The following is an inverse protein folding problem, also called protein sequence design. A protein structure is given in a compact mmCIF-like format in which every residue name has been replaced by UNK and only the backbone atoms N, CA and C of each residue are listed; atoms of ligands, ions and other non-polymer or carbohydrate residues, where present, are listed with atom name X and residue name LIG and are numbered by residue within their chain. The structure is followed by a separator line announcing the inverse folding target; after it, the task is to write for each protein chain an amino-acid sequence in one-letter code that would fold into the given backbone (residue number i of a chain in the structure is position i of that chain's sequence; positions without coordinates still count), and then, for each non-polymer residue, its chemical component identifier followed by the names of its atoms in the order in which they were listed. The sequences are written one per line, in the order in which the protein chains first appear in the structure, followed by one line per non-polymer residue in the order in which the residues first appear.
data_IF_483879106684
#
_entry.id   IF_483879106684
#
_cell.length_a   1.000
_cell.length_b   1.000
_cell.length_c   1.000
_cell.angle_alpha   90.00
_cell.angle_beta   90.00
_cell.angle_gamma   90.00
#
_symmetry.space_group_name_H-M   'P 1'
#
loop_
_entity.id
_entity.type
_entity.pdbx_description
1 polymer ?
#
# COMPACT_ATOMS: atom_id res chain seq x y z
N UNK A 1 -22.20 -32.88 -12.98
CA UNK A 1 -21.23 -33.05 -11.92
C UNK A 1 -21.01 -31.63 -11.27
N UNK A 2 -21.77 -32.09 -9.72
CA UNK A 2 -21.52 -30.96 -8.48
C UNK A 2 -20.49 -30.22 -8.66
N UNK A 3 -20.03 -29.17 -8.45
CA UNK A 3 -18.41 -28.68 -8.50
C UNK A 3 -18.00 -29.34 -7.17
N UNK A 4 -17.11 -29.50 -6.90
CA UNK A 4 -16.78 -29.81 -5.50
C UNK A 4 -16.56 -28.58 -4.53
N UNK A 5 -17.53 -28.47 -3.57
CA UNK A 5 -17.75 -27.38 -3.02
C UNK A 5 -16.24 -26.65 -1.97
N UNK A 6 -15.75 -25.69 -2.19
CA UNK A 6 -14.53 -25.48 -1.42
C UNK A 6 -14.80 -24.85 0.00
N UNK A 7 -14.24 -25.53 0.83
CA UNK A 7 -15.07 -25.53 1.88
C UNK A 7 -13.40 -25.73 2.83
N UNK A 8 -12.94 -24.48 3.26
CA UNK A 8 -12.13 -24.19 4.36
C UNK A 8 -12.38 -24.13 5.82
N UNK A 9 -12.23 -24.29 7.15
CA UNK A 9 -12.31 -24.30 8.62
C UNK A 9 -10.54 -23.64 8.91
N UNK A 10 -11.06 -22.50 9.11
CA UNK A 10 -9.43 -21.90 10.45
C UNK A 10 -10.05 -22.18 11.47
N UNK A 11 -9.32 -23.02 12.40
CA UNK A 11 -9.77 -22.90 13.79
C UNK A 11 -8.93 -22.35 14.71
N UNK A 12 -9.34 -22.64 16.16
CA UNK A 12 -8.46 -21.81 16.90
C UNK A 12 -7.73 -20.32 17.09
N UNK A 13 -8.16 -19.55 16.31
CA UNK A 13 -6.87 -18.83 15.24
C UNK A 13 -7.55 -17.47 16.47
N UNK A 14 -6.59 -16.16 16.64
CA UNK A 14 -6.51 -15.06 17.33
C UNK A 14 -6.97 -14.16 15.96
N UNK A 15 -8.40 -14.28 16.34
CA UNK A 15 -8.71 -13.43 14.99
C UNK A 15 -9.43 -11.74 14.99
N UNK A 16 -8.69 -11.01 14.36
CA UNK A 16 -8.41 -9.54 14.02
C UNK A 16 -10.39 -8.87 13.91
N UNK A 17 -10.84 -8.67 14.77
CA UNK A 17 -12.21 -8.19 14.69
C UNK A 17 -12.60 -6.89 15.28
N UNK A 18 -13.29 -6.15 14.74
CA UNK A 18 -13.55 -5.00 15.88
C UNK A 18 -12.34 -4.01 16.24
N UNK A 19 -11.10 -4.06 15.90
CA UNK A 19 -9.75 -3.77 16.51
C UNK A 19 -9.22 -4.67 17.68
N UNK A 20 -9.94 -5.32 17.55
CA UNK A 20 -9.40 -6.57 18.82
C UNK A 20 -9.06 -7.65 18.38
N UNK A 21 -7.81 -8.99 18.68
CA UNK A 21 -7.83 -9.86 18.92
C UNK A 21 -8.75 -10.66 19.40
N UNK A 22 -9.59 -11.74 18.83
CA UNK A 22 -10.46 -12.74 19.70
C UNK A 22 -10.11 -14.22 19.09
N UNK A 23 -10.17 -15.21 20.47
CA UNK A 23 -10.31 -16.48 19.79
C UNK A 23 -11.31 -16.96 19.10
N UNK A 24 -11.08 -17.58 18.15
CA UNK A 24 -12.41 -18.24 17.02
C UNK A 24 -11.61 -19.01 16.11
N UNK A 25 -13.07 -19.20 15.03
CA UNK A 25 -13.49 -19.92 13.84
C UNK A 25 -14.06 -19.59 12.68
N UNK A 26 -13.20 -19.49 11.84
CA UNK A 26 -14.02 -19.29 10.76
C UNK A 26 -14.02 -20.08 9.62
N UNK A 27 -15.42 -20.07 9.06
CA UNK A 27 -15.70 -21.23 7.80
C UNK A 27 -15.72 -20.50 6.28
N UNK A 28 -15.34 -21.21 5.72
CA UNK A 28 -15.77 -20.62 4.59
C UNK A 28 -16.14 -21.62 4.18
N UNK A 29 -16.87 -21.25 2.23
CA UNK A 29 -17.70 -21.81 1.72
C UNK A 29 -17.41 -21.35 0.20
N UNK A 30 -16.79 -21.83 -0.85
CA UNK A 30 -16.61 -20.99 -2.18
C UNK A 30 -15.53 -20.01 -1.83
N UNK A 31 -15.98 -18.75 -2.48
CA UNK A 31 -15.40 -17.16 -2.54
C UNK A 31 -15.68 -16.51 -1.06
N UNK A 32 -16.32 -17.10 0.30
CA UNK A 32 -17.01 -16.47 0.83
C UNK A 32 -17.27 -16.81 2.11
N UNK A 33 -17.16 -15.74 3.58
CA UNK A 33 -16.77 -16.43 4.59
C UNK A 33 -18.74 -17.00 4.56
N UNK A 34 -18.81 -18.08 5.75
CA UNK A 34 -19.89 -18.71 6.06
C UNK A 34 -20.66 -18.40 7.03
N UNK A 35 -19.87 -18.09 7.87
CA UNK A 35 -19.81 -18.39 9.53
C UNK A 35 -18.22 -17.88 10.33
N UNK A 36 -18.54 -17.16 11.41
CA UNK A 36 -17.48 -16.52 12.31
C UNK A 36 -17.97 -17.42 14.08
N UNK A 37 -17.16 -17.87 14.44
CA UNK A 37 -17.72 -18.42 16.08
C UNK A 37 -16.68 -17.91 16.87
N UNK A 38 -17.17 -16.85 17.57
CA UNK A 38 -16.22 -16.53 19.07
C UNK A 38 -16.32 -17.30 20.24
N UNK A 39 -15.04 -17.78 20.54
CA UNK A 39 -15.33 -18.14 22.23
C UNK A 39 -15.43 -19.81 22.33
N UNK A 40 -15.97 -20.27 21.06
CA UNK A 40 -16.60 -21.74 21.15
C UNK A 40 -15.67 -22.86 20.81
N UNK A 41 -15.49 -24.32 21.31
CA UNK A 41 -14.97 -24.89 20.46
C UNK A 41 -15.75 -25.87 19.69
N UNK A 42 -15.02 -25.93 18.69
CA UNK A 42 -16.06 -26.47 17.44
C UNK A 42 -15.84 -28.21 17.43
N UNK A 43 -16.85 -28.84 17.54
CA UNK A 43 -17.46 -30.42 17.41
C UNK A 43 -16.48 -30.69 16.23
N UNK A 44 -15.32 -31.65 16.02
CA UNK A 44 -15.03 -32.61 15.52
C UNK A 44 -15.70 -33.10 14.23
N UNK A 45 -17.09 -33.44 14.35
CA UNK A 45 -18.20 -33.77 13.41
C UNK A 45 -18.72 -32.69 12.50
N UNK A 46 -18.52 -31.23 12.54
CA UNK A 46 -18.97 -29.93 12.03
C UNK A 46 -17.58 -29.83 11.03
N UNK A 47 -16.32 -30.73 11.61
CA UNK A 47 -15.46 -30.02 10.41
C UNK A 47 -15.31 -31.29 9.57
N UNK A 48 -15.47 -32.28 9.77
CA UNK A 48 -15.53 -33.52 8.38
C UNK A 48 -15.67 -33.41 7.11
N UNK A 49 -16.34 -31.82 6.69
CA UNK A 49 -17.00 -31.22 5.66
C UNK A 49 -15.94 -30.42 5.03
N UNK A 50 -14.52 -30.33 6.04
CA UNK A 50 -14.01 -28.73 5.62
C UNK A 50 -12.41 -29.45 5.34
N UNK A 51 -11.41 -28.98 4.59
CA UNK A 51 -10.23 -28.61 4.60
C UNK A 51 -9.72 -27.50 6.15
N UNK A 52 -9.28 -28.75 6.91
CA UNK A 52 -8.88 -27.96 8.46
C UNK A 52 -7.85 -27.14 8.23
N UNK A 53 -7.78 -25.31 8.55
CA UNK A 53 -6.47 -25.20 8.82
C UNK A 53 -6.50 -25.09 10.45
N UNK A 54 -5.39 -25.49 11.34
CA UNK A 54 -5.58 -25.62 12.36
C UNK A 54 -4.64 -23.63 12.65
N UNK A 55 -4.66 -22.58 13.13
CA UNK A 55 -4.50 -21.32 13.53
C UNK A 55 -4.60 -20.99 14.58
N UNK A 56 -4.03 -22.05 16.29
CA UNK A 56 -3.13 -22.17 17.23
C UNK A 56 -2.36 -20.95 17.23
N UNK A 57 -2.42 -20.58 17.94
CA UNK A 57 -1.14 -19.52 18.32
C UNK A 57 -0.43 -18.76 17.10
N UNK A 58 -1.71 -18.61 16.10
CA UNK A 58 -1.78 -17.77 14.97
C UNK A 58 -2.54 -16.46 15.06
N UNK A 59 -1.84 -15.11 14.53
CA UNK A 59 -2.99 -14.15 14.26
C UNK A 59 -3.30 -14.70 12.92
N UNK A 60 -4.97 -14.41 13.13
CA UNK A 60 -5.68 -14.09 11.62
C UNK A 60 -6.33 -12.52 11.45
N UNK A 61 -5.94 -12.35 9.98
CA UNK A 61 -6.60 -11.08 9.83
C UNK A 61 -7.34 -11.23 8.73
N UNK A 62 -8.18 -10.24 8.11
CA UNK A 62 -8.54 -9.80 6.91
C UNK A 62 -7.19 -9.84 6.33
N UNK A 63 -7.12 -10.08 4.66
CA UNK A 63 -5.78 -9.66 3.60
C UNK A 63 -5.53 -8.29 4.25
N UNK A 64 -4.24 -8.03 3.95
CA UNK A 64 -3.74 -7.01 3.58
C UNK A 64 -4.54 -6.15 2.18
N UNK A 65 -4.60 -4.62 2.26
CA UNK A 65 -4.59 -3.61 1.46
C UNK A 65 -3.48 -3.05 1.47
N UNK A 66 -3.10 -3.06 0.09
CA UNK A 66 -1.88 -1.96 -0.08
C UNK A 66 -2.56 -0.73 -1.42
N UNK A 67 -2.78 0.38 -0.52
CA UNK A 67 -3.03 1.70 -1.77
C UNK A 67 -2.33 2.26 -2.69
N UNK A 68 -0.75 1.59 -2.45
CA UNK A 68 0.21 2.09 -2.76
C UNK A 68 1.52 1.53 -4.03
N UNK A 69 1.07 0.75 -5.21
CA UNK A 69 2.52 -0.09 -5.27
C UNK A 69 2.45 0.60 -7.48
N UNK A 70 3.92 0.26 -7.58
CA UNK A 70 4.64 0.27 -8.81
C UNK A 70 4.49 -0.64 -9.79
N UNK A 71 3.77 -1.46 -10.17
CA UNK A 71 3.78 -2.73 -10.77
C UNK A 71 4.72 -2.83 -12.36
N UNK A 72 4.69 -1.88 -12.85
CA UNK A 72 6.07 -1.22 -13.77
C UNK A 72 4.93 -1.45 -15.54
N UNK A 73 3.79 -1.75 -15.27
CA UNK A 73 3.14 -2.66 -16.50
C UNK A 73 2.02 -1.44 -16.81
N UNK A 74 2.18 -1.65 -18.18
CA UNK A 74 3.05 -1.55 -19.02
C UNK A 74 3.93 -0.84 -19.06
N UNK A 75 5.21 -1.06 -19.61
CA UNK A 75 6.51 -0.37 -20.23
C UNK A 75 7.74 -0.80 -19.50
N UNK A 76 7.98 -0.85 -18.53
CA UNK A 76 8.74 -1.53 -17.80
C UNK A 76 8.63 -2.67 -17.13
N UNK A 77 8.23 -3.82 -17.54
CA UNK A 77 8.08 -5.18 -17.21
C UNK A 77 9.22 -5.68 -16.74
N UNK A 78 10.86 -5.93 -17.21
CA UNK A 78 11.67 -5.94 -16.80
C UNK A 78 12.02 -5.42 -15.49
N UNK A 79 11.42 -4.73 -14.92
CA UNK A 79 11.60 -4.20 -13.11
C UNK A 79 10.22 -4.75 -12.07
N UNK A 80 9.62 -4.95 -12.62
CA UNK A 80 8.50 -5.82 -12.18
C UNK A 80 7.72 -5.91 -13.04
N UNK A 81 6.59 -6.95 -13.17
CA UNK A 81 5.08 -7.09 -13.85
C UNK A 81 4.16 -7.44 -12.65
N UNK A 82 3.00 -7.69 -13.35
CA UNK A 82 1.55 -8.39 -12.27
C UNK A 82 2.27 -9.75 -11.98
N UNK A 83 2.94 -10.39 -12.74
CA UNK A 83 3.11 -11.75 -12.43
C UNK A 83 3.88 -11.89 -11.05
N UNK A 84 4.92 -11.09 -11.09
CA UNK A 84 6.12 -11.27 -10.01
C UNK A 84 5.48 -10.15 -8.93
N UNK A 85 4.78 -8.82 -8.90
CA UNK A 85 4.27 -8.57 -8.33
C UNK A 85 3.21 -8.17 -7.21
N UNK A 86 2.04 -9.41 -7.68
CA UNK A 86 1.01 -9.71 -7.52
C UNK A 86 2.03 -11.55 -6.41
N UNK A 87 2.66 -11.72 -7.08
CA UNK A 87 3.29 -13.08 -5.94
C UNK A 87 3.93 -12.20 -4.92
N UNK A 88 4.72 -11.06 -4.66
CA UNK A 88 5.21 -9.90 -3.96
C UNK A 88 4.18 -9.76 -2.84
N UNK A 89 3.16 -9.37 -3.52
CA UNK A 89 1.97 -9.19 -3.08
C UNK A 89 1.40 -10.21 -1.44
N UNK A 90 0.87 -11.31 -2.43
CA UNK A 90 0.53 -12.75 -1.61
C UNK A 90 1.88 -13.20 -0.49
N UNK A 91 3.12 -13.07 -1.18
CA UNK A 91 4.14 -13.16 -0.09
C UNK A 91 4.22 -12.65 1.24
N UNK A 92 3.95 -10.83 0.60
CA UNK A 92 3.94 -10.00 2.23
C UNK A 92 2.31 -9.93 2.82
N UNK A 93 1.23 -10.67 2.48
CA UNK A 93 -0.01 -10.96 3.27
C UNK A 93 -1.04 -10.25 2.45
N UNK A 94 -0.61 -9.56 1.56
CA UNK A 94 -1.70 -8.31 0.56
C UNK A 94 -2.40 -9.44 -0.15
N UNK A 95 -3.94 -9.07 -0.02
CA UNK A 95 -4.95 -9.51 -0.95
C UNK A 95 -5.41 -8.65 -2.03
N UNK A 96 -5.62 -7.74 -1.72
CA UNK A 96 -5.35 -6.08 -2.56
C UNK A 96 -4.98 -5.10 -3.03
N UNK A 97 -4.19 -4.93 -3.85
CA UNK A 97 -3.36 -3.64 -4.56
C UNK A 97 -4.18 -2.60 -5.35
N UNK A 98 -3.37 -1.37 -5.11
CA UNK A 98 -3.47 -0.34 -6.04
C UNK A 98 -2.66 0.16 -6.81
N UNK A 99 -2.85 -0.17 -8.02
CA UNK A 99 -1.77 0.04 -8.87
C UNK A 99 -1.68 1.64 -9.37
N UNK A 100 -0.55 2.71 -9.32
CA UNK A 100 -0.27 3.74 -9.83
C UNK A 100 -0.20 3.89 -11.18
N UNK A 101 -0.37 5.16 -11.69
CA UNK A 101 -0.68 5.39 -13.31
C UNK A 101 0.62 5.43 -14.23
N UNK A 102 1.86 5.76 -13.46
CA UNK A 102 2.97 6.34 -13.66
C UNK A 102 3.80 4.92 -14.57
N UNK A 103 2.98 4.61 -15.45
CA UNK A 103 3.33 3.34 -16.64
C UNK A 103 3.84 4.00 -17.88
N UNK A 104 4.25 3.58 -18.80
CA UNK A 104 4.67 3.71 -20.44
C UNK A 104 3.50 2.91 -21.41
N UNK A 105 2.72 3.34 -21.75
CA UNK A 105 2.28 4.91 -21.71
C UNK A 105 1.83 4.84 -20.25
N UNK A 106 1.86 6.29 -19.32
CA UNK A 106 0.87 6.58 -18.52
C UNK A 106 -0.33 6.55 -18.52
N UNK A 107 -1.19 6.07 -17.65
CA UNK A 107 -2.74 5.38 -17.71
C UNK A 107 -3.74 7.02 -17.18
N UNK A 108 -3.82 7.83 -18.36
CA UNK A 108 -4.18 8.48 -18.37
C UNK A 108 -5.81 9.01 -18.96
N UNK A 109 -5.70 7.68 -19.64
CA UNK A 109 -7.11 7.34 -20.66
C UNK A 109 -7.40 6.39 -20.53
N UNK A 110 -9.36 5.96 -21.19
CA UNK A 110 -10.03 4.80 -20.73
C UNK A 110 -9.18 3.77 -21.19
N UNK A 111 -8.38 3.90 -22.43
CA UNK A 111 -7.65 2.85 -23.45
C UNK A 111 -6.35 2.63 -22.49
N UNK A 112 -5.44 3.35 -22.01
CA UNK A 112 -4.92 2.62 -21.32
C UNK A 112 -4.94 1.98 -19.83
N UNK A 113 -5.81 2.29 -19.51
CA UNK A 113 -6.55 1.57 -18.12
C UNK A 113 -7.15 0.52 -18.35
N UNK A 114 -7.29 0.21 -19.67
CA UNK A 114 -8.47 -1.05 -20.49
C UNK A 114 -7.44 -2.14 -20.72
N UNK A 115 -5.66 -1.72 -21.45
CA UNK A 115 -5.13 -2.59 -21.61
C UNK A 115 -4.09 -2.85 -20.27
N UNK A 116 -3.93 -2.29 -18.93
CA UNK A 116 -3.59 -2.16 -17.87
C UNK A 116 -4.43 -3.47 -17.37
N UNK A 117 -5.84 -2.84 -17.35
CA UNK A 117 -7.01 -3.79 -16.92
C UNK A 117 -6.74 -5.47 -17.30
N UNK A 118 -6.56 -5.49 -18.69
CA UNK A 118 -6.39 -6.68 -19.54
C UNK A 118 -5.43 -7.48 -18.85
N UNK A 119 -3.95 -6.80 -18.67
CA UNK A 119 -2.94 -7.33 -18.51
C UNK A 119 -2.94 -7.86 -16.96
N UNK A 120 -3.76 -7.21 -15.80
CA UNK A 120 -3.78 -7.32 -14.68
C UNK A 120 -5.09 -8.55 -14.30
N UNK A 121 -5.86 -8.94 -15.03
CA UNK A 121 -7.14 -10.01 -15.44
C UNK A 121 -6.41 -11.06 -15.83
N UNK A 122 -5.38 -11.23 -16.13
CA UNK A 122 -4.85 -12.13 -16.53
C UNK A 122 -4.20 -13.01 -15.60
N UNK A 123 -2.61 -11.90 -14.87
CA UNK A 123 -1.35 -12.35 -14.69
C UNK A 123 -1.60 -11.95 -13.04
N UNK A 124 -2.33 -11.40 -12.78
CA UNK A 124 -2.47 -11.10 -10.78
C UNK A 124 -2.83 -12.09 -9.85
N UNK A 125 -2.72 -12.66 -9.43
CA UNK A 125 -3.26 -14.02 -7.92
C UNK A 125 -3.73 -12.62 -7.07
N UNK A 126 -3.71 -11.29 -6.80
CA UNK A 126 -4.12 -11.09 -6.05
C UNK A 126 -5.19 -10.20 -6.20
N UNK A 127 -6.40 -9.45 -5.77
CA UNK A 127 -7.56 -8.42 -6.28
C UNK A 127 -6.76 -7.22 -6.35
N UNK A 128 -7.39 -6.39 -7.36
CA UNK A 128 -6.65 -4.97 -7.76
C UNK A 128 -7.54 -4.12 -7.82
N UNK A 129 -7.36 -2.88 -7.90
CA UNK A 129 -7.92 -1.34 -8.82
C UNK A 129 -6.66 -0.59 -9.09
N UNK A 130 -7.16 0.24 -9.93
CA UNK A 130 -5.80 1.63 -10.25
C UNK A 130 -6.47 2.78 -10.09
N UNK A 131 -5.53 3.65 -9.91
CA UNK A 131 -5.74 5.20 -10.15
C UNK A 131 -5.74 6.02 -11.69
N UNK A 132 -6.27 6.70 -11.76
CA UNK A 132 -6.24 7.37 -13.61
C UNK A 132 -5.21 8.91 -12.73
N UNK A 133 -4.13 9.07 -13.73
CA UNK A 133 -2.80 10.09 -13.69
C UNK A 133 -3.92 11.58 -14.17
N UNK A 134 -3.78 12.27 -13.52
CA UNK A 134 -4.48 13.63 -13.86
C UNK A 134 -3.17 13.90 -15.12
N UNK A 135 -3.54 14.60 -15.96
CA UNK A 135 -2.27 15.40 -16.89
C UNK A 135 -3.47 16.76 -17.23
N UNK A 136 -2.15 17.59 -18.22
CA UNK A 136 -3.11 19.02 -18.56
C UNK A 136 -4.38 18.47 -19.51
N UNK A 137 -3.84 17.42 -20.18
CA UNK A 137 -4.78 16.67 -21.52
C UNK A 137 -6.02 16.38 -21.08
N UNK A 138 -6.07 15.73 -19.78
CA UNK A 138 -7.44 15.00 -19.13
C UNK A 138 -7.80 15.29 -18.30
N UNK A 139 -8.28 16.47 -17.52
CA UNK A 139 -8.46 17.01 -16.26
C UNK A 139 -10.02 17.33 -16.90
N UNK A 140 -10.33 17.35 -17.75
CA UNK A 140 -12.25 18.06 -18.12
C UNK A 140 -12.66 16.63 -18.41
N UNK A 141 -12.02 15.67 -18.68
CA UNK A 141 -12.66 14.42 -19.21
C UNK A 141 -11.96 13.33 -17.71
N UNK A 142 -11.75 13.35 -17.15
CA UNK A 142 -11.68 12.48 -16.00
C UNK A 142 -12.57 12.28 -15.32
N UNK A 143 -13.89 13.09 -15.02
CA UNK A 143 -15.21 11.96 -14.82
C UNK A 143 -15.76 10.82 -15.65
N UNK A 144 -16.09 11.23 -17.19
CA UNK A 144 -15.97 10.54 -18.02
C UNK A 144 -15.16 9.63 -17.81
N UNK A 145 -14.13 9.49 -18.35
CA UNK A 145 -12.87 8.00 -18.02
C UNK A 145 -12.78 7.65 -16.82
N UNK A 146 -13.48 8.23 -16.02
CA UNK A 146 -13.89 7.14 -14.73
C UNK A 146 -15.03 6.18 -14.94
N UNK A 147 -16.01 6.58 -15.26
CA UNK A 147 -17.52 6.22 -15.61
C UNK A 147 -17.24 5.30 -16.61
N UNK A 148 -16.60 5.54 -17.71
CA UNK A 148 -16.63 4.81 -18.91
C UNK A 148 -15.91 3.28 -18.19
N UNK A 149 -14.87 3.41 -17.27
CA UNK A 149 -14.34 2.42 -16.74
C UNK A 149 -15.41 1.92 -16.17
N UNK A 150 -15.70 2.30 -15.13
CA UNK A 150 -16.70 1.68 -13.90
C UNK A 150 -17.74 1.00 -14.90
N UNK A 151 -18.22 1.44 -15.98
CA UNK A 151 -18.77 0.79 -16.43
C UNK A 151 -18.71 -0.29 -16.75
N UNK A 152 -17.52 -0.27 -18.03
CA UNK A 152 -16.43 -2.05 -18.61
C UNK A 152 -15.98 -2.49 -17.25
N UNK A 153 -16.45 -2.63 -16.02
CA UNK A 153 -15.47 -3.39 -14.95
C UNK A 153 -14.64 -3.04 -14.44
N UNK A 154 -13.71 -1.95 -14.82
CA UNK A 154 -12.06 -1.57 -14.27
C UNK A 154 -12.31 -0.74 -13.51
N UNK A 155 -11.32 -1.06 -12.29
CA UNK A 155 -11.97 -0.28 -11.10
C UNK A 155 -11.22 0.49 -10.99
N UNK A 156 -11.15 1.81 -11.23
CA UNK A 156 -10.55 3.06 -11.04
C UNK A 156 -11.18 3.52 -9.75
N UNK A 157 -10.15 3.79 -8.51
CA UNK A 157 -10.60 3.97 -7.17
C UNK A 157 -10.29 5.34 -7.39
N UNK A 158 -9.64 6.25 -7.73
CA UNK A 158 -9.13 7.76 -7.14
C UNK A 158 -8.40 7.76 -8.71
N UNK A 159 -8.17 9.39 -8.46
CA UNK A 159 -6.90 10.34 -9.28
C UNK A 159 -5.18 10.46 -8.54
N UNK A 160 -4.51 10.10 -9.17
CA UNK A 160 -3.37 10.18 -9.01
C UNK A 160 -2.69 11.68 -9.29
N UNK A 161 -1.91 12.14 -8.58
CA UNK A 161 -1.71 13.66 -8.77
C UNK A 161 0.07 13.82 -8.55
N UNK A 162 0.91 14.30 -9.66
CA UNK A 162 2.28 14.70 -9.36
C UNK A 162 2.64 15.93 -9.36
N UNK A 163 3.00 16.96 -8.08
CA UNK A 163 3.02 17.86 -8.21
C UNK A 163 4.59 18.60 -7.78
N UNK A 164 5.48 17.46 -7.77
CA UNK A 164 6.74 17.32 -7.93
C UNK A 164 7.50 16.60 -8.92
N UNK A 165 8.89 16.31 -9.37
CA UNK A 165 9.24 15.67 -10.23
C UNK A 165 9.36 14.56 -9.46
N UNK A 166 9.33 13.41 -10.18
CA UNK A 166 9.47 11.43 -9.26
C UNK A 166 9.42 10.93 -10.84
N UNK A 167 9.49 9.63 -10.40
CA UNK A 167 9.37 8.68 -11.92
C UNK A 167 8.25 8.70 -12.83
N UNK A 168 8.18 8.99 -14.17
CA UNK A 168 7.37 9.26 -15.18
C UNK A 168 7.26 10.92 -15.57
N UNK A 169 5.94 10.91 -16.78
CA UNK A 169 6.01 12.17 -17.16
C UNK A 169 4.23 12.98 -16.72
N UNK A 170 4.04 12.30 -15.28
CA UNK A 170 2.62 12.82 -15.10
C UNK A 170 2.85 14.17 -14.36
N UNK A 171 3.88 15.08 -14.84
CA UNK A 171 3.91 16.43 -13.34
C UNK A 171 3.41 17.30 -14.23
N UNK A 172 1.96 17.66 -12.88
CA UNK A 172 1.32 18.98 -12.79
C UNK A 172 2.24 19.99 -12.68
N UNK A 173 2.51 20.91 -13.67
CA UNK A 173 3.05 22.35 -13.37
C UNK A 173 2.25 23.24 -13.26
N UNK A 174 1.00 23.00 -13.69
CA UNK A 174 -0.43 24.28 -13.37
C UNK A 174 -1.31 23.74 -12.28
N UNK A 175 -1.46 24.25 -11.59
CA UNK A 175 -2.64 24.37 -9.94
C UNK A 175 -3.44 24.86 -10.98
N UNK A 176 -4.12 25.34 -11.76
CA UNK A 176 -5.30 25.56 -12.31
C UNK A 176 -6.26 24.13 -12.65
N UNK A 177 -5.39 22.79 -12.88
CA UNK A 177 -5.87 21.48 -13.15
C UNK A 177 -6.39 21.15 -12.07
N UNK A 178 -5.74 21.21 -10.99
CA UNK A 178 -5.86 20.35 -9.55
C UNK A 178 -7.56 20.48 -8.87
N UNK A 179 -8.14 21.73 -9.06
CA UNK A 179 -9.21 22.10 -8.49
C UNK A 179 -10.33 21.14 -9.20
N UNK A 180 -10.39 21.15 -10.51
CA UNK A 180 -11.78 20.54 -11.37
C UNK A 180 -11.43 18.78 -11.04
N UNK A 181 -9.92 18.38 -10.68
CA UNK A 181 -10.11 17.14 -10.23
C UNK A 181 -10.28 16.44 -8.55
N UNK A 182 -10.18 17.78 -8.09
CA UNK A 182 -10.71 17.57 -6.23
C UNK A 182 -12.53 17.25 -6.58
N UNK A 183 -12.99 18.45 -7.59
CA UNK A 183 -14.21 18.40 -7.51
C UNK A 183 -15.31 17.41 -8.07
N UNK A 184 -14.57 16.76 -8.61
CA UNK A 184 -15.18 15.01 -9.55
C UNK A 184 -15.92 14.89 -7.70
N UNK A 185 -15.12 14.55 -6.93
CA UNK A 185 -15.33 13.97 -5.68
C UNK A 185 -15.02 12.66 -5.19
N UNK A 186 -13.97 11.89 -5.91
CA UNK A 186 -13.20 10.91 -6.36
C UNK A 186 -11.91 11.18 -4.58
N UNK A 187 -10.93 10.03 -4.18
CA UNK A 187 -9.89 10.48 -3.71
C UNK A 187 -8.99 10.84 -4.64
N UNK A 188 -8.23 12.09 -4.42
CA UNK A 188 -7.15 12.76 -5.28
C UNK A 188 -5.78 12.73 -4.68
N UNK A 189 -5.37 11.64 -5.06
CA UNK A 189 -3.98 11.27 -4.25
C UNK A 189 -2.55 12.30 -4.69
N UNK A 190 -1.85 12.51 -3.33
CA UNK A 190 -1.01 13.49 -3.95
C UNK A 190 0.67 13.07 -3.46
N UNK A 191 1.48 12.78 -4.47
CA UNK A 191 2.63 12.86 -4.70
C UNK A 191 3.17 14.15 -4.03
N UNK A 192 3.17 14.81 -2.69
CA UNK A 192 3.14 16.14 -2.20
C UNK A 192 4.71 17.14 -1.95
N UNK A 193 5.61 16.68 -2.74
CA UNK A 193 6.68 17.68 -2.72
C UNK A 193 6.07 18.52 -4.24
N UNK A 194 6.36 20.27 -3.69
CA UNK A 194 6.21 20.84 -4.48
C UNK A 194 7.64 21.90 -5.14
N UNK A 195 7.19 21.52 -6.94
CA UNK A 195 8.61 21.70 -7.65
C UNK A 195 9.12 22.56 -7.91
N UNK A 196 8.25 23.57 -7.26
CA UNK A 196 8.94 25.19 -7.33
C UNK A 196 10.08 25.16 -6.16
N UNK A 197 9.60 24.67 -5.18
CA UNK A 197 10.44 24.70 -4.04
C UNK A 197 11.64 23.79 -4.07
N UNK A 198 11.64 22.52 -5.03
CA UNK A 198 12.16 21.63 -5.39
C UNK A 198 13.68 22.03 -5.97
N UNK A 199 12.95 22.84 -6.70
CA UNK A 199 14.09 23.67 -7.96
C UNK A 199 15.19 24.85 -7.05
N UNK A 200 14.87 24.95 -5.74
CA UNK A 200 15.45 26.00 -5.46
C UNK A 200 17.01 25.45 -4.93
N UNK A 201 16.90 24.04 -4.47
CA UNK A 201 17.84 22.88 -4.23
C UNK A 201 18.35 22.29 -4.76
N UNK A 202 18.15 22.87 -6.23
CA UNK A 202 18.94 21.97 -7.45
C UNK A 202 20.18 21.90 -7.72
N UNK A 203 20.77 22.82 -7.13
CA UNK A 203 22.47 23.37 -7.09
C UNK A 203 22.94 21.94 -5.79
N UNK A 204 22.40 21.68 -5.18
CA UNK A 204 23.18 20.86 -4.22
C UNK A 204 23.42 19.57 -4.83
N UNK A 205 25.27 19.42 -5.05
CA UNK A 205 25.27 18.02 -5.75
C UNK A 205 24.78 16.57 -4.94
N UNK A 206 24.32 16.01 -5.87
CA UNK A 206 23.90 14.49 -5.56
C UNK A 206 24.79 14.07 -5.04
N UNK A 207 25.60 13.21 -3.74
CA UNK A 207 26.47 12.61 -3.40
C UNK A 207 25.93 10.99 -2.45
N UNK A 208 25.17 11.19 -1.76
CA UNK A 208 24.37 9.82 -1.60
C UNK A 208 23.17 10.33 -0.87
N UNK A 209 22.53 9.51 -0.26
CA UNK A 209 21.45 9.46 0.30
C UNK A 209 20.68 10.90 1.45
N UNK A 210 21.76 11.30 2.13
CA UNK A 210 21.62 12.22 2.83
C UNK A 210 21.96 13.64 2.13
N UNK A 211 22.69 13.43 1.46
CA UNK A 211 22.50 14.72 0.06
C UNK A 211 21.26 14.82 -0.74
N UNK A 212 20.72 13.53 -1.01
CA UNK A 212 19.32 13.49 -1.42
C UNK A 212 18.11 14.22 -0.30
N UNK A 213 18.24 13.78 0.89
CA UNK A 213 17.34 14.47 1.78
C UNK A 213 17.43 15.98 1.53
N UNK A 214 19.00 16.99 1.58
CA UNK A 214 18.78 17.97 1.53
C UNK A 214 18.19 18.74 0.22
N UNK A 215 18.24 17.52 -1.13
CA UNK A 215 17.72 18.33 -2.05
C UNK A 215 16.37 18.24 -2.51
N UNK A 216 15.77 17.77 -1.19
CA UNK A 216 13.91 17.14 -0.99
C UNK A 216 13.91 17.52 0.51
N UNK A 217 14.16 19.02 0.48
CA UNK A 217 13.43 19.03 2.20
C UNK A 217 11.90 19.04 2.14
N UNK A 218 11.67 18.86 3.89
CA UNK A 218 10.28 18.65 4.26
C UNK A 218 10.03 19.91 4.01
N UNK A 219 10.32 20.79 3.58
CA UNK A 219 9.53 22.13 2.92
C UNK A 219 8.56 22.07 2.20
N UNK A 220 9.52 21.20 0.82
CA UNK A 220 8.90 20.75 -0.33
C UNK A 220 7.75 20.18 -0.30
N UNK A 221 7.35 19.22 0.55
CA UNK A 221 5.69 18.41 1.52
C UNK A 221 4.83 19.68 1.64
N UNK A 222 5.37 20.64 3.04
CA UNK A 222 4.68 21.56 2.96
C UNK A 222 4.04 22.72 2.48
N UNK A 223 4.88 23.19 1.36
CA UNK A 223 4.16 24.15 0.59
C UNK A 223 3.64 23.62 -0.52
N UNK A 224 3.84 22.06 -1.23
CA UNK A 224 3.06 21.79 -1.93
C UNK A 224 1.46 21.39 -1.07
N UNK A 225 1.21 20.75 0.05
CA UNK A 225 0.12 20.66 0.71
C UNK A 225 -0.77 22.23 0.75
N UNK A 226 0.04 22.88 1.03
CA UNK A 226 -0.47 24.64 1.01
C UNK A 226 -0.82 24.77 -0.42
N UNK A 227 -0.65 24.65 -1.26
CA UNK A 227 -1.49 24.90 -2.57
C UNK A 227 -2.35 23.67 -2.87
N UNK A 228 -2.22 22.70 -2.57
CA UNK A 228 -3.63 21.40 -2.74
C UNK A 228 -4.44 22.38 -1.88
N UNK A 229 -4.44 22.66 -0.43
CA UNK A 229 -5.54 23.39 0.57
C UNK A 229 -6.32 24.92 -0.27
N UNK A 230 -5.17 24.96 -1.03
CA UNK A 230 -5.30 26.81 -1.58
C UNK A 230 -6.51 26.11 -3.00
N UNK A 231 -6.29 25.50 -3.47
CA UNK A 231 -7.07 24.94 -5.05
C UNK A 231 -8.43 24.16 -3.89
N UNK A 232 -8.73 23.53 -2.83
CA UNK A 232 -9.48 23.19 -2.35
C UNK A 232 -10.33 23.91 -1.46
N UNK A 233 -9.77 25.14 -0.92
CA UNK A 233 -10.73 25.99 0.23
C UNK A 233 -12.14 26.24 -0.18
N UNK A 234 -12.17 26.60 -1.73
CA UNK A 234 -13.90 26.76 -1.81
C UNK A 234 -15.31 25.27 -1.71
N UNK A 235 -14.42 24.54 -2.27
CA UNK A 235 -15.08 23.40 -2.50
C UNK A 235 -14.60 22.24 -1.29
N UNK A 236 -13.92 22.25 0.15
CA UNK A 236 -13.63 21.98 1.26
C UNK A 236 -14.47 20.49 1.36
N UNK A 237 -16.21 21.12 1.52
CA UNK A 237 -16.91 19.45 1.76
C UNK A 237 -16.72 18.69 0.91
N UNK A 238 -16.10 18.91 -0.17
CA UNK A 238 -16.36 17.95 -1.25
C UNK A 238 -15.59 17.26 -1.77
N UNK A 239 -14.08 18.32 -1.28
CA UNK A 239 -13.04 17.58 -1.92
C UNK A 239 -12.27 16.47 -0.54
N UNK A 240 -12.16 15.49 -1.31
CA UNK A 240 -11.38 14.23 -0.91
C UNK A 240 -9.77 13.98 -0.70
N UNK A 241 -9.03 14.38 -0.56
CA UNK A 241 -7.59 14.84 -0.69
C UNK A 241 -6.72 13.55 0.01
N UNK A 242 -5.88 12.88 -0.64
CA UNK A 242 -5.41 11.64 0.33
C UNK A 242 -3.78 12.23 -0.37
N UNK A 243 -2.94 12.36 0.98
CA UNK A 243 -1.79 12.45 1.00
C UNK A 243 -0.84 11.24 1.20
N UNK A 244 -0.53 10.68 -0.11
CA UNK A 244 0.59 9.88 -0.23
C UNK A 244 1.81 10.03 0.91
N UNK A 245 2.67 8.70 1.52
CA UNK A 245 4.09 8.66 2.27
C UNK A 245 4.45 9.72 2.41
N UNK A 246 3.60 10.44 3.95
CA UNK A 246 4.07 11.31 4.95
C UNK A 246 5.31 11.26 5.68
N UNK A 247 6.68 11.82 5.34
CA UNK A 247 7.78 11.57 5.52
C UNK A 247 7.95 12.35 6.66
N UNK A 248 8.08 13.67 7.45
CA UNK A 248 8.41 14.19 8.27
C UNK A 248 7.55 14.48 9.53
N UNK A 249 8.29 14.83 10.65
CA UNK A 249 7.29 15.47 11.50
C UNK A 249 6.92 16.96 11.53
N UNK A 250 7.45 17.89 10.62
CA UNK A 250 7.02 19.24 10.25
C UNK A 250 5.59 19.31 8.97
N UNK A 251 5.79 18.32 8.40
CA UNK A 251 4.67 17.68 7.38
C UNK A 251 2.86 17.25 7.49
N UNK A 252 3.57 16.19 8.64
CA UNK A 252 2.29 16.03 9.48
C UNK A 252 1.79 16.84 10.16
N UNK A 253 2.35 17.06 10.85
CA UNK A 253 2.00 18.63 11.95
C UNK A 253 1.02 19.58 11.06
N UNK A 254 1.34 20.00 9.72
CA UNK A 254 1.16 21.07 8.77
C UNK A 254 -0.44 20.12 8.50
N UNK A 255 -0.44 18.96 7.83
CA UNK A 255 -1.60 18.32 7.67
C UNK A 255 -2.25 18.06 8.86
N UNK A 256 -1.99 17.58 9.95
CA UNK A 256 -3.09 17.61 11.41
C UNK A 256 -3.84 19.40 11.68
N UNK A 257 -3.31 20.58 11.26
CA UNK A 257 -3.47 21.64 11.23
C UNK A 257 -5.30 21.81 10.49
N UNK A 258 -4.76 21.46 9.36
CA UNK A 258 -5.67 21.25 8.28
C UNK A 258 -6.77 20.39 8.35
N UNK A 259 -6.27 18.92 8.85
CA UNK A 259 -7.51 18.54 9.20
C UNK A 259 -8.84 18.41 10.66
N UNK A 260 -7.81 19.71 11.29
CA UNK A 260 -9.04 20.41 12.24
C UNK A 260 -9.63 21.73 12.12
N UNK A 261 -9.17 22.35 10.64
CA UNK A 261 -9.75 23.30 10.41
C UNK A 261 -10.93 22.52 9.13
N UNK A 262 -11.05 20.82 9.17
CA UNK A 262 -12.18 20.29 8.45
C UNK A 262 -12.04 19.83 7.19
N UNK A 263 -10.69 19.99 6.74
CA UNK A 263 -10.72 19.22 5.42
C UNK A 263 -10.21 18.19 5.42
N UNK A 264 -11.11 17.43 4.91
CA UNK A 264 -11.31 15.90 4.61
C UNK A 264 -10.26 15.33 3.96
N UNK A 265 -8.57 14.97 4.82
CA UNK A 265 -7.44 14.72 4.08
C UNK A 265 -7.29 13.00 4.99
N UNK A 266 -7.02 12.07 4.21
CA UNK A 266 -6.41 10.95 3.86
C UNK A 266 -4.95 11.34 4.05
N UNK A 267 -4.45 10.60 5.38
CA UNK A 267 -3.17 10.09 5.54
C UNK A 267 -2.18 9.00 5.48
N UNK A 268 -1.63 8.86 4.07
CA UNK A 268 -1.07 7.65 4.00
C UNK A 268 0.65 7.38 4.79
N UNK A 269 0.97 6.28 5.22
CA UNK A 269 2.36 6.04 6.52
C UNK A 269 3.21 4.89 5.45
N UNK A 270 4.29 4.99 5.14
CA UNK A 270 5.21 3.69 4.28
C UNK A 270 5.55 2.94 5.81
N UNK A 271 6.08 1.68 5.29
CA UNK A 271 6.68 0.97 6.18
C UNK A 271 8.73 1.63 6.88
N UNK A 272 8.63 2.02 5.85
CA UNK A 272 10.34 2.34 5.49
C UNK A 272 10.42 4.02 6.38
N UNK A 273 9.21 5.03 6.30
CA UNK A 273 9.31 5.78 7.02
C UNK A 273 9.24 6.07 8.27
N UNK A 274 8.66 4.58 9.03
CA UNK A 274 8.71 4.28 10.43
C UNK A 274 9.65 3.72 10.51
N UNK A 275 10.68 3.17 9.60
CA UNK A 275 12.15 2.29 10.52
C UNK A 275 13.30 2.76 10.16
N UNK A 276 13.39 3.18 8.47
CA UNK A 276 14.82 3.70 8.63
C UNK A 276 14.95 5.25 8.87
N UNK A 277 16.22 5.57 9.16
CA UNK A 277 16.18 7.20 9.24
C UNK A 277 17.99 7.03 8.82
N UNK A 278 18.15 8.68 8.69
CA UNK A 278 19.67 8.86 7.41
C UNK A 278 20.89 8.32 8.51
N UNK A 279 20.69 8.55 10.23
CA UNK A 279 22.14 7.98 10.90
C UNK A 279 22.05 6.39 11.41
N UNK A 280 20.87 5.96 10.81
CA UNK A 280 20.86 4.68 11.15
C UNK A 280 21.27 3.25 9.72
N UNK A 281 21.57 4.26 8.65
CA UNK A 281 21.38 3.53 7.68
C UNK A 281 23.20 3.63 6.68
N UNK A 282 23.29 3.00 6.17
CA UNK A 282 24.58 3.35 5.15
C UNK A 282 24.03 4.51 4.44
N UNK A 283 25.46 5.24 2.98
CA UNK A 283 24.63 6.48 2.43
C UNK A 283 24.47 5.57 1.03
N UNK A 284 24.55 4.14 0.94
CA UNK A 284 24.10 3.50 -0.42
C UNK A 284 22.81 3.65 -1.09
N UNK A 285 22.81 4.27 -2.58
CA UNK A 285 21.54 3.99 -3.24
C UNK A 285 20.18 3.09 -2.83
N UNK A 286 20.70 2.16 -2.53
CA UNK A 286 19.72 1.54 -2.21
C UNK A 286 18.49 1.84 -1.13
N UNK A 287 18.66 2.76 -0.44
CA UNK A 287 17.55 3.41 0.38
C UNK A 287 17.55 4.83 -0.12
N UNK A 288 17.83 5.09 -1.90
CA UNK A 288 17.11 6.21 -2.18
C UNK A 288 15.69 6.20 -2.78
N UNK A 289 15.06 7.10 -2.21
CA UNK A 289 13.34 7.21 -2.23
C UNK A 289 12.97 8.48 -2.14
N UNK A 290 11.19 8.93 -2.71
CA UNK A 290 11.13 10.09 -2.65
C UNK A 290 9.24 9.91 -2.11
N UNK A 291 9.24 10.96 -1.02
CA UNK A 291 10.17 11.50 -0.22
C UNK A 291 11.19 10.76 0.01
N UNK A 292 12.59 11.69 0.40
CA UNK A 292 14.07 10.95 1.12
C UNK A 292 13.51 10.39 2.94
N UNK A 293 14.31 9.13 2.91
CA UNK A 293 14.96 8.82 4.42
C UNK A 293 15.03 10.43 5.34
N UNK A 294 14.15 10.59 6.37
CA UNK A 294 14.50 11.25 7.52
C UNK A 294 15.40 11.26 8.76
N UNK A 295 15.37 11.90 9.23
CA UNK A 295 16.36 11.84 11.11
C UNK A 295 15.68 10.81 11.64
N UNK A 296 16.25 10.88 12.73
CA UNK A 296 15.60 9.95 13.67
C UNK A 296 14.18 10.66 14.23
N UNK A 297 14.48 11.87 14.49
CA UNK A 297 13.93 12.58 14.88
C UNK A 297 12.30 12.87 14.46
N UNK A 298 12.24 13.01 13.61
CA UNK A 298 11.08 12.55 12.14
C UNK A 298 10.67 11.32 12.56
N UNK A 299 11.46 10.49 12.05
CA UNK A 299 10.77 8.94 12.30
C UNK A 299 10.31 8.40 13.97
N UNK A 300 10.74 9.38 14.91
CA UNK A 300 10.22 8.88 16.52
C UNK A 300 9.00 9.45 16.59
N UNK A 301 8.96 10.66 16.09
CA UNK A 301 7.36 11.76 15.77
C UNK A 301 6.32 10.70 15.28
N UNK A 302 6.69 10.52 13.72
CA UNK A 302 5.99 9.83 13.28
C UNK A 302 5.22 8.26 13.91
N UNK A 303 6.22 7.58 14.31
CA UNK A 303 5.93 6.28 15.36
C UNK A 303 4.85 6.92 16.65
N UNK A 304 5.13 8.36 17.33
CA UNK A 304 4.24 8.58 18.24
C UNK A 304 2.72 8.65 17.45
N UNK A 305 2.69 9.23 16.61
CA UNK A 305 1.91 9.89 15.81
C UNK A 305 0.81 8.53 15.35
N UNK A 306 1.79 7.54 14.78
CA UNK A 306 0.63 6.34 14.76
C UNK A 306 0.12 5.75 15.50
N UNK A 307 0.71 5.34 16.75
CA UNK A 307 -0.02 5.07 17.83
C UNK A 307 -1.04 5.85 18.14
N UNK A 308 -1.04 7.16 18.46
CA UNK A 308 -2.33 8.07 18.58
C UNK A 308 -3.44 8.09 17.41
N UNK A 309 -3.10 7.55 16.09
CA UNK A 309 -4.08 7.34 15.15
C UNK A 309 -4.03 8.02 13.73
N UNK A 310 -2.89 9.06 14.30
CA UNK A 310 -2.63 10.32 13.13
C UNK A 310 -2.73 9.86 12.08
N UNK A 311 -2.47 8.61 11.42
CA UNK A 311 -2.33 8.04 10.08
C UNK A 311 -4.13 6.94 9.94
N UNK A 312 -4.38 7.27 8.45
CA UNK A 312 -5.08 6.62 8.26
C UNK A 312 -5.18 5.16 8.06
N UNK A 313 -4.28 5.10 6.77
CA UNK A 313 -3.78 3.83 6.28
C UNK A 313 -2.16 3.99 5.83
N UNK A 314 -2.11 2.30 5.89
CA UNK A 314 -0.48 1.69 5.58
C UNK A 314 0.02 1.83 4.29
N UNK A 315 0.20 2.10 3.56
CA UNK A 315 1.00 2.10 1.68
C UNK A 315 2.78 1.84 1.78
N UNK A 316 2.75 0.89 1.00
CA UNK A 316 4.36 0.40 1.13
C UNK A 316 5.58 1.19 -0.22
N UNK A 317 4.36 1.68 -1.02
CA UNK A 317 4.86 2.73 -2.12
C UNK A 317 6.24 1.13 -2.91
N UNK A 318 5.95 0.45 -2.92
CA UNK A 318 6.90 -0.60 -3.72
C UNK A 318 6.57 -0.30 -5.07
N UNK A 319 8.03 0.07 -4.93
CA UNK A 319 8.70 0.74 -6.31
C UNK A 319 10.22 0.33 -6.57
N UNK A 320 10.29 -0.41 -7.36
CA UNK A 320 10.83 -1.50 -7.56
C UNK A 320 11.62 -1.51 -8.85
N UNK A 321 13.43 -1.14 -8.92
CA UNK A 321 14.62 -1.30 -10.02
C UNK A 321 15.03 -2.25 -9.67
N UNK A 322 15.99 -2.42 -10.64
CA UNK A 322 16.85 -3.27 -10.20
C UNK A 322 18.24 -2.29 -9.71
N UNK A 323 19.09 -3.66 -9.20
CA UNK A 323 20.04 -3.49 -8.09
C UNK A 323 21.02 -2.32 -9.12
N UNK A 324 21.36 -3.03 -9.96
CA UNK A 324 22.57 -2.10 -11.15
C UNK A 324 22.06 -0.39 -11.41
N UNK A 325 20.94 -0.50 -11.64
CA UNK A 325 20.04 0.73 -11.74
C UNK A 325 20.05 1.95 -10.25
N UNK A 326 19.95 1.34 -9.26
CA UNK A 326 20.59 1.94 -8.06
C UNK A 326 21.48 2.22 -7.95
N UNK A 327 22.83 1.49 -8.51
CA UNK A 327 24.39 2.13 -8.39
C UNK A 327 24.48 3.11 -9.77
N UNK A 328 23.96 3.52 -10.78
CA UNK A 328 23.84 3.86 -12.08
C UNK A 328 23.75 5.70 -11.58
N UNK A 329 24.62 6.40 -12.25
CA UNK A 329 24.67 7.52 -12.59
C UNK A 329 23.55 8.70 -12.21
N UNK A 330 22.41 7.87 -12.58
CA UNK A 330 21.39 8.60 -12.44
C UNK A 330 20.31 7.68 -11.73
N UNK A 331 20.73 7.26 -10.33
CA UNK A 331 20.37 6.22 -9.65
C UNK A 331 19.31 6.35 -9.18
N UNK A 332 17.83 5.73 -9.39
CA UNK A 332 16.49 5.62 -9.42
C UNK A 332 15.75 5.68 -8.16
N UNK A 333 14.88 6.87 -7.68
CA UNK A 333 14.43 6.86 -6.70
C UNK A 333 13.58 5.24 -6.12
N UNK A 334 13.07 5.01 -5.42
CA UNK A 334 12.17 3.64 -5.25
C UNK A 334 12.87 2.53 -4.64
N UNK A 335 12.13 1.40 -4.24
CA UNK A 335 12.77 0.16 -3.87
C UNK A 335 11.90 -0.80 -3.51
N UNK A 336 11.77 -2.09 -3.48
CA UNK A 336 10.70 -3.11 -3.24
C UNK A 336 10.62 -3.12 -1.85
N UNK A 337 9.08 -2.96 -1.32
CA UNK A 337 8.31 -3.02 0.22
C UNK A 337 7.30 -4.15 0.44
N UNK A 338 6.75 -4.74 -1.03
CA UNK A 338 5.67 -5.73 -0.29
C UNK A 338 5.93 -6.47 0.20
N UNK A 339 7.01 -7.19 -0.13
CA UNK A 339 7.39 -8.62 1.23
C UNK A 339 7.81 -8.07 2.43
N UNK A 340 8.65 -7.24 2.47
CA UNK A 340 9.19 -6.98 3.21
C UNK A 340 7.92 -6.03 4.43
N UNK A 341 7.18 -5.02 4.24
CA UNK A 341 6.16 -4.13 5.02
C UNK A 341 6.31 -5.07 5.99
N UNK A 342 5.37 -5.98 5.96
CA UNK A 342 4.92 -6.81 6.87
C UNK A 342 5.70 -6.88 8.64
N UNK A 343 7.24 -7.41 8.09
CA UNK A 343 7.98 -7.70 9.08
C UNK A 343 8.38 -6.78 9.35
N UNK A 344 8.91 -5.42 8.86
CA UNK A 344 9.17 -4.74 9.07
C UNK A 344 8.29 -3.73 10.53
N UNK A 345 7.19 -4.34 10.07
CA UNK A 345 6.00 -3.25 11.34
C UNK A 345 5.91 -4.38 12.62
N UNK A 346 6.22 -5.49 12.12
CA UNK A 346 6.20 -6.63 13.68
C UNK A 346 7.63 -6.48 14.23
N UNK A 347 8.65 -6.08 13.98
CA UNK A 347 9.68 -5.59 14.36
C UNK A 347 9.82 -4.69 15.46
N UNK A 348 8.97 -3.34 15.07
CA UNK A 348 8.67 -2.20 15.28
C UNK A 348 7.97 -2.50 16.46
N UNK A 349 6.84 -3.51 16.15
CA UNK A 349 6.12 -3.99 17.70
C UNK A 349 6.55 -4.70 18.67
N UNK A 350 8.01 -5.53 18.27
CA UNK A 350 8.64 -6.71 18.67
C UNK A 350 9.46 -5.16 20.24
N UNK A 351 9.77 -4.05 19.22
CA UNK A 351 10.53 -3.47 19.90
C UNK A 351 9.98 -2.44 21.10
N UNK A 352 8.30 -2.23 20.71
CA UNK A 352 7.29 -1.72 21.83
C UNK A 352 7.62 -0.09 21.08
N UNK A 353 7.72 0.11 20.15
CA UNK A 353 8.01 1.39 18.88
C UNK A 353 6.46 1.66 18.48
N UNK A 354 5.56 0.60 18.00
CA UNK A 354 4.18 0.82 17.46
C UNK A 354 3.29 -0.46 18.07
N UNK A 355 1.87 0.10 17.91
CA UNK A 355 0.44 -0.87 18.43
C UNK A 355 0.21 -1.84 17.46
N UNK A 356 0.50 -2.88 18.24
CA UNK A 356 -0.39 -4.59 17.19
C UNK A 356 -1.35 -4.32 16.20
N UNK A 357 -2.79 -3.57 17.41
CA UNK A 357 -3.71 -3.68 16.70
C UNK A 357 -3.65 -2.40 15.34
N UNK A 358 -3.48 -1.03 15.93
CA UNK A 358 -2.65 -0.04 15.22
C UNK A 358 -2.49 -0.78 13.43
N UNK A 359 -1.46 -1.33 13.47
CA UNK A 359 -0.95 -2.83 12.44
C UNK A 359 -2.09 -3.06 11.60
N UNK A 360 -2.68 -3.65 12.43
CA UNK A 360 -3.62 -4.38 11.53
C UNK A 360 -4.91 -3.80 11.21
N UNK A 361 -5.03 -2.78 11.58
CA UNK A 361 -6.19 -1.82 11.40
C UNK A 361 -5.55 -0.96 10.01
N UNK A 362 -4.52 -0.64 9.82
CA UNK A 362 -3.89 0.00 9.49
C UNK A 362 -4.05 -0.49 7.89
N UNK A 363 -3.08 -1.68 7.39
CA UNK A 363 -3.48 -2.62 6.61
C UNK A 363 -4.46 -3.03 6.15
N UNK A 364 -5.63 -3.35 6.69
CA UNK A 364 -7.44 -3.26 5.96
C UNK A 364 -8.19 -2.05 6.10
N UNK A 365 -7.55 -0.96 6.21
CA UNK A 365 -8.09 0.45 6.25
C UNK A 365 -8.83 0.70 4.33
N UNK A 366 -7.58 0.20 3.90
CA UNK A 366 -8.05 0.49 2.08
C UNK A 366 -9.58 0.08 2.17
N UNK A 367 -9.66 -0.93 2.40
CA UNK A 367 -11.33 -1.43 1.75
C UNK A 367 -11.97 -0.53 2.25
N UNK A 368 -11.83 0.27 3.58
CA UNK A 368 -13.26 0.66 4.02
C UNK A 368 -13.14 2.28 3.00
N UNK A 369 -11.71 3.02 3.14
CA UNK A 369 -10.80 4.12 2.16
C UNK A 369 -12.04 4.34 0.68
N UNK A 370 -11.69 2.85 0.58
CA UNK A 370 -12.31 2.96 -1.23
C UNK A 370 -13.43 2.29 -1.71
N UNK A 371 -14.25 2.19 -0.24
CA UNK A 371 -15.74 1.47 -0.51
C UNK A 371 -16.04 0.41 -1.40
N UNK A 372 -14.99 -0.92 -1.02
CA UNK A 372 -14.72 -2.19 -1.40
C UNK A 372 -16.02 -2.96 -1.08
N UNK A 373 -17.36 -3.26 -1.53
CA UNK A 373 -17.90 -3.77 -1.30
C UNK A 373 -17.61 -5.30 -0.82
N UNK A 374 -18.24 -5.68 0.35
CA UNK A 374 -18.07 -7.40 0.75
C UNK A 374 -16.83 -7.64 1.05
N UNK A 375 -16.05 -6.53 1.54
CA UNK A 375 -14.54 -6.99 1.73
C UNK A 375 -14.10 -6.15 2.61
N UNK A 376 -13.20 -6.22 3.64
CA UNK A 376 -12.27 -5.17 4.57
C UNK A 376 -12.65 -5.91 5.74
N UNK A 377 -13.69 -7.05 5.91
CA UNK A 377 -13.81 -7.81 7.36
C UNK A 377 -13.59 -8.92 7.41
N UNK A 378 -13.37 -9.26 8.87
CA UNK A 378 -14.35 -10.86 8.76
C UNK A 378 -15.41 -10.99 9.37
N UNK A 379 -16.78 -11.01 8.47
CA UNK A 379 -17.27 -11.18 8.31
C UNK A 379 -18.19 -12.10 7.28
N UNK A 380 -19.54 -12.89 7.61
CA UNK A 380 -20.67 -13.47 7.09
C UNK A 380 -21.39 -12.77 6.02
N UNK A 381 -20.72 -13.23 4.59
CA UNK A 381 -21.28 -13.05 3.42
C UNK A 381 -20.21 -12.64 2.57
N UNK A 382 -19.37 -11.50 3.30
CA UNK A 382 -17.63 -11.06 3.15
C UNK A 382 -17.13 -11.82 1.82
N UNK A 383 -16.36 -11.40 1.13
CA UNK A 383 -14.86 -12.46 0.60
C UNK A 383 -14.60 -12.94 1.15
N UNK A 384 -13.59 -14.21 1.17
CA UNK A 384 -12.75 -14.81 2.13
C UNK A 384 -11.55 -14.13 1.36
N UNK A 385 -10.84 -13.37 2.24
CA UNK A 385 -9.10 -12.81 1.73
C UNK A 385 -8.62 -12.72 3.48
N UNK A 386 -7.83 -13.74 3.46
CA UNK A 386 -7.53 -13.92 5.06
C UNK A 386 -6.26 -14.22 4.98
N UNK A 387 -5.27 -14.01 6.08
CA UNK A 387 -3.97 -14.11 6.31
C UNK A 387 -3.62 -14.49 7.45
N UNK A 388 -3.18 -15.82 7.31
CA UNK A 388 -2.58 -16.35 8.92
C UNK A 388 -1.15 -16.23 8.99
N UNK A 389 -1.14 -15.34 10.09
CA UNK A 389 0.50 -14.99 10.22
C UNK A 389 0.94 -16.44 11.81
N UNK A 390 1.65 -16.77 11.58
CA UNK A 390 2.56 -17.83 12.36
C UNK A 390 3.61 -16.93 12.86
N UNK A 391 3.33 -17.63 15.17
CA UNK A 391 4.75 -17.08 15.10
C UNK A 391 6.12 -18.40 15.05
N UNK A 392 6.99 -17.67 14.35
CA UNK A 392 8.30 -18.85 13.78
C UNK A 392 8.82 -17.46 13.27
N UNK A 393 10.46 -17.92 13.90
CA UNK A 393 11.22 -16.93 13.69
C UNK A 393 11.72 -16.81 11.97
N UNK A 394 11.89 -15.91 11.65
CA UNK A 394 12.62 -15.64 9.97
C UNK A 394 13.33 -14.40 9.81
N UNK A 395 14.03 -14.76 8.92
CA UNK A 395 15.02 -13.96 8.38
C UNK A 395 14.82 -13.08 7.05
N UNK A 396 14.66 -12.15 6.71
CA UNK A 396 14.16 -11.68 5.56
C UNK A 396 15.58 -11.38 4.68
N UNK A 397 15.39 -12.45 3.23
CA UNK A 397 16.40 -12.21 2.33
C UNK A 397 16.28 -11.86 1.39
N UNK A 398 16.57 -11.19 0.19
CA UNK A 398 15.78 -10.71 -0.98
C UNK A 398 15.67 -11.77 -1.95
N UNK A 399 17.08 -12.32 -1.91
CA UNK A 399 17.18 -13.79 -2.56
C UNK A 399 15.71 -14.69 -2.92
N UNK A 400 15.28 -14.40 -1.62
CA UNK A 400 13.66 -15.62 -1.72
C UNK A 400 12.60 -15.09 -1.79
N UNK A 401 12.47 -13.72 -2.37
CA UNK A 401 11.54 -12.73 -2.60
C UNK A 401 10.85 -12.84 -4.32
N UNK A 402 9.92 -12.80 -4.73
CA UNK A 402 9.44 -12.51 -6.10
C UNK A 402 8.85 -11.36 -7.19
N UNK A 403 9.73 -10.27 -5.96
CA UNK A 403 9.39 -9.18 -7.06
C UNK A 403 11.52 -9.38 -7.94
N UNK A 404 10.95 -8.54 -9.16
CA UNK A 404 12.41 -8.52 -9.95
C UNK A 404 13.40 -7.96 -9.42
N UNK A 405 13.17 -6.44 -8.46
CA UNK A 405 14.29 -6.46 -8.01
C UNK A 405 15.31 -7.56 -7.14
N UNK A 406 16.38 -7.63 -6.97
CA UNK A 406 16.83 -8.24 -6.47
C UNK A 406 17.75 -7.73 -5.33
N UNK A 407 17.11 -6.66 -4.77
CA UNK A 407 17.72 -6.12 -3.03
C UNK A 407 16.55 -5.82 -2.56
N UNK A 408 16.71 -5.73 -1.28
CA UNK A 408 16.25 -5.13 -0.12
C UNK A 408 16.82 -4.42 0.73
N UNK A 409 16.12 -2.83 0.87
CA UNK A 409 17.04 -1.89 2.13
C UNK A 409 16.67 -2.81 3.40
N UNK A 410 15.81 -3.94 3.68
CA UNK A 410 15.71 -5.14 4.79
C UNK A 410 16.00 -6.12 4.92
N UNK A 411 17.43 -6.30 3.99
CA UNK A 411 18.34 -7.25 4.17
C UNK A 411 18.73 -8.12 5.37
N UNK A 412 18.49 -9.38 5.77
CA UNK A 412 18.83 -9.35 6.97
C UNK A 412 17.97 -9.38 8.16
N UNK A 413 17.08 -8.29 8.28
CA UNK A 413 15.68 -8.07 9.09
C UNK A 413 15.08 -9.58 9.91
N UNK A 414 15.18 -9.55 11.46
CA UNK A 414 14.92 -10.84 11.97
C UNK A 414 13.50 -10.40 12.17
N UNK A 415 12.78 -11.56 12.25
CA UNK A 415 11.44 -11.42 12.50
C UNK A 415 10.79 -12.84 13.27
N UNK A 416 9.90 -12.34 14.69
CA UNK A 416 9.50 -13.76 15.45
C UNK A 416 8.52 -14.17 14.24
N UNK A 417 7.53 -13.88 13.48
CA UNK A 417 6.35 -13.63 13.02
C UNK A 417 6.95 -14.14 11.37
N UNK A 418 5.64 -15.03 10.92
CA UNK A 418 6.12 -15.33 9.14
C UNK A 418 4.59 -15.25 8.45
N UNK A 419 4.13 -14.89 6.85
CA UNK A 419 2.76 -14.51 6.73
C UNK A 419 2.99 -16.28 6.42
N UNK A 420 2.05 -17.23 6.64
CA UNK A 420 2.19 -18.54 6.44
C UNK A 420 1.34 -18.82 5.44
N UNK A 421 0.11 -18.63 5.53
CA UNK A 421 -0.92 -19.14 4.83
C UNK A 421 -1.76 -17.59 4.51
N UNK A 422 -2.08 -17.53 2.99
CA UNK A 422 -3.47 -16.71 2.31
C UNK A 422 -4.10 -16.84 1.46
N UNK A 423 -5.34 -16.36 2.37
CA UNK A 423 -6.37 -17.26 1.20
C UNK A 423 -6.89 -15.49 0.46
N UNK A 424 -7.33 -15.83 -0.97
CA UNK A 424 -7.84 -14.80 -1.85
C UNK A 424 -8.69 -15.36 -2.41
N UNK A 425 -10.02 -14.40 -2.57
CA UNK A 425 -11.62 -15.24 -2.61
C UNK A 425 -11.88 -16.67 -2.71
N UNK A 426 -11.35 -16.77 -1.32
CA UNK A 426 -11.58 -18.36 -1.16
C UNK A 426 -10.75 -19.27 -1.22
N UNK A 427 -9.51 -19.02 -2.13
CA UNK A 427 -8.96 -20.26 -2.20
C UNK A 427 -7.84 -19.85 -1.61
N UNK A 428 -7.43 -21.29 -1.26
CA UNK A 428 -5.62 -20.97 -0.59
C UNK A 428 -4.60 -20.76 -2.22
N UNK A 429 -3.74 -19.45 -1.85
CA UNK A 429 -3.03 -19.07 -2.71
C UNK A 429 -1.26 -19.27 -1.89
N UNK A 430 -0.98 -18.84 -0.72
CA UNK A 430 0.19 -19.58 -0.22
C UNK A 430 -0.60 -20.00 1.35
N UNK A 431 0.81 -21.50 1.30
CA UNK A 431 0.27 -22.12 2.20
C UNK A 431 1.79 -22.76 3.07
N UNK A 432 1.93 -22.91 4.41
CA UNK A 432 3.23 -23.16 5.26
C UNK A 432 4.45 -22.16 4.43
N UNK A 433 4.03 -21.23 4.08
CA UNK A 433 5.00 -20.30 3.87
C UNK A 433 5.32 -20.24 1.97
N UNK A 434 4.76 -21.01 1.24
CA UNK A 434 4.84 -21.34 0.05
C UNK A 434 3.71 -20.76 -0.79
N UNK A 435 4.29 -20.01 -1.55
CA UNK A 435 2.78 -19.79 -3.19
C UNK A 435 2.48 -21.33 -3.58
N UNK A 436 1.33 -21.60 -3.91
CA UNK A 436 1.01 -22.73 -4.39
C UNK A 436 0.77 -21.94 -6.02
N UNK A 437 1.18 -22.81 -7.03
CA UNK A 437 0.84 -22.56 -8.59
C UNK A 437 -0.11 -22.94 -8.99
#
# INVERSE_FOLDING_TARGET
MEESKNRIAIVNGNIFIKKRFVKGTIFIENKKIKKVIIGEKIETEKLKKYKVIDASDSFVSYGFFDPHVHFRTPGHTYKEDWKSGSRAALNGGFTYVMDMPNNTPSATTYETLKEKNSIAKRDSLVNYGFYIGLSDKNTYELKDIIKKCRKNKINVLGIKVYIGSSTGDLLIKDFRFVRPALEIGEYVLFHCEDERTLQKFKNIKYIDVSSHNLKRPPLAEIEGLRKIIHSAISIKEKAKIYICHVSSKEFLKEILKFKKKGFNIITEITPHHLFLFLSGIDKSNIYKVNPPIRTLQDVEFLREAFNKGNFNIIGTDHAPHLLKEKFSDNSPSGFPGLESAFYVLMDLYKRRLIDLEMIFKLLTRGYKIFNIPKRGSIKKGNFADIVIIKEKEFIFEAKNCYTKADFSPFEGLKSDYTVDTVIVNGRILKENGKILE
#
